data_IF_557749558301
#
_entry.id   IF_557749558301
#
_cell.length_a   1.000
_cell.length_b   1.000
_cell.length_c   1.000
_cell.angle_alpha   90.00
_cell.angle_beta   90.00
_cell.angle_gamma   90.00
#
_symmetry.space_group_name_H-M   'P 1'
#
loop_
_entity.id
_entity.type
_entity.pdbx_description
1 polymer ?
#
# COMPACT_ATOMS: atom_id res chain seq x y z
N UNK A 1 0.09 9.99 25.52
CA UNK A 1 -1.01 10.89 24.08
C UNK A 1 -2.37 9.63 24.08
N UNK A 2 -3.78 10.51 24.70
CA UNK A 2 -5.04 9.29 24.40
C UNK A 2 -5.35 9.41 22.91
N UNK A 3 -5.20 8.69 22.21
CA UNK A 3 -5.68 8.27 20.77
C UNK A 3 -7.24 8.42 20.58
N UNK A 4 -7.93 9.54 19.87
CA UNK A 4 -9.54 8.67 19.89
C UNK A 4 -9.71 7.29 19.80
N UNK A 5 -10.91 7.00 19.58
CA UNK A 5 -11.49 5.53 19.50
C UNK A 5 -11.39 5.84 17.84
N UNK A 6 -11.85 7.05 16.98
CA UNK A 6 -12.32 7.26 15.57
C UNK A 6 -10.48 7.17 15.20
N UNK A 7 -9.58 7.90 15.23
CA UNK A 7 -8.15 7.55 15.19
C UNK A 7 -7.22 6.23 15.57
N UNK A 8 -7.50 5.54 16.72
CA UNK A 8 -7.50 4.07 16.50
C UNK A 8 -8.15 3.30 15.64
N UNK A 9 -9.45 3.18 14.97
CA UNK A 9 -10.09 2.94 13.90
C UNK A 9 -9.22 3.15 12.90
N UNK A 10 -9.50 3.95 12.57
CA UNK A 10 -8.18 4.50 11.71
C UNK A 10 -7.26 3.88 11.02
N UNK A 11 -6.01 4.28 12.08
CA UNK A 11 -4.71 3.51 12.06
C UNK A 11 -4.83 2.27 12.08
N UNK A 12 -5.92 1.55 12.66
CA UNK A 12 -6.08 -0.25 12.46
C UNK A 12 -6.41 -0.41 11.42
N UNK A 13 -7.74 -0.17 10.71
CA UNK A 13 -7.80 -0.26 9.32
C UNK A 13 -6.79 0.04 8.38
N UNK A 14 -6.41 0.73 8.20
CA UNK A 14 -4.86 1.38 7.40
C UNK A 14 -4.04 -0.14 7.10
N UNK A 15 -3.42 -0.29 8.74
CA UNK A 15 -2.72 -1.31 8.78
C UNK A 15 -3.20 -2.59 8.63
N UNK A 16 -4.62 -2.97 8.20
CA UNK A 16 -5.26 -4.04 8.70
C UNK A 16 -5.30 -4.41 6.84
N UNK A 17 -5.74 -3.32 5.54
CA UNK A 17 -5.34 -2.77 4.74
C UNK A 17 -4.18 -3.03 3.85
N UNK A 18 -3.00 -2.63 4.39
CA UNK A 18 -1.81 -2.94 4.32
C UNK A 18 -1.34 -4.22 3.82
N UNK A 19 -1.41 -4.70 5.03
CA UNK A 19 -1.91 -6.53 5.23
C UNK A 19 -2.09 -7.45 4.43
N UNK A 20 -3.84 -6.99 4.29
CA UNK A 20 -4.93 -7.50 3.29
C UNK A 20 -4.04 -7.11 2.10
N UNK A 21 -3.18 -6.19 1.55
CA UNK A 21 -3.11 -6.05 0.26
C UNK A 21 -1.79 -6.87 -0.29
N UNK A 22 -0.91 -6.77 1.02
CA UNK A 22 0.64 -7.78 0.96
C UNK A 22 -0.02 -9.23 0.63
N UNK A 23 -0.55 -10.03 1.65
CA UNK A 23 -0.63 -10.64 1.68
C UNK A 23 -1.36 -11.80 0.40
N UNK A 24 -2.38 -11.02 -0.42
CA UNK A 24 -3.04 -10.69 -1.34
C UNK A 24 -2.01 -11.43 -2.46
N UNK A 25 -1.20 -10.07 -2.65
CA UNK A 25 -0.14 -10.05 -3.66
C UNK A 25 0.83 -11.34 -3.70
N UNK A 26 1.33 -11.76 -2.29
CA UNK A 26 2.19 -12.95 -2.05
C UNK A 26 2.46 -13.69 -3.14
N UNK A 27 0.82 -14.67 -3.15
CA UNK A 27 0.54 -16.21 -4.29
C UNK A 27 1.18 -15.17 -5.70
N UNK A 28 0.69 -14.54 -6.10
CA UNK A 28 0.24 -14.20 -7.53
C UNK A 28 2.06 -14.07 -8.16
N UNK A 29 2.83 -13.35 -7.22
CA UNK A 29 3.93 -13.44 -7.91
C UNK A 29 4.98 -14.57 -8.36
N UNK A 30 4.71 -15.71 -7.49
CA UNK A 30 5.44 -17.14 -7.74
C UNK A 30 4.63 -17.80 -8.95
N UNK A 31 3.12 -16.93 -8.95
CA UNK A 31 2.08 -17.76 -10.35
C UNK A 31 2.53 -17.17 -12.12
N UNK A 32 3.69 -16.11 -11.76
CA UNK A 32 3.72 -15.47 -12.92
C UNK A 32 2.65 -14.41 -13.09
N UNK A 33 1.74 -14.41 -12.44
CA UNK A 33 0.52 -13.34 -12.88
C UNK A 33 0.53 -12.07 -12.84
N UNK A 34 1.93 -11.82 -11.98
CA UNK A 34 2.02 -10.32 -12.30
C UNK A 34 3.35 -9.78 -12.37
N UNK A 35 3.39 -8.29 -13.19
CA UNK A 35 4.25 -7.96 -13.70
C UNK A 35 5.68 -7.79 -12.76
N UNK A 36 6.23 -8.73 -12.81
CA UNK A 36 8.05 -8.54 -12.14
C UNK A 36 8.02 -8.88 -10.53
N UNK A 37 8.73 -8.43 -9.69
CA UNK A 37 9.19 -8.87 -8.27
C UNK A 37 8.48 -7.83 -7.37
N UNK A 38 7.74 -8.65 -6.40
CA UNK A 38 7.35 -7.79 -5.68
C UNK A 38 8.12 -7.66 -4.18
N UNK A 39 8.34 -6.77 -3.19
CA UNK A 39 8.93 -6.59 -2.27
C UNK A 39 8.06 -6.36 -1.03
N UNK A 40 7.53 -7.48 -0.45
CA UNK A 40 6.42 -7.23 0.64
C UNK A 40 7.06 -6.47 1.97
N UNK A 41 5.95 -5.44 2.34
CA UNK A 41 5.82 -4.64 3.56
C UNK A 41 5.40 -5.52 4.50
N UNK A 42 4.86 -6.47 4.48
CA UNK A 42 4.17 -7.65 5.36
C UNK A 42 5.08 -7.29 6.86
N UNK A 43 4.32 -6.71 7.96
CA UNK A 43 5.09 -6.83 9.19
C UNK A 43 5.44 -5.16 9.54
N UNK A 44 5.52 -4.18 8.56
CA UNK A 44 5.81 -2.98 8.63
C UNK A 44 4.99 -1.78 8.62
N UNK A 45 3.41 -2.60 8.63
CA UNK A 45 2.62 -1.22 8.15
C UNK A 45 2.06 0.01 9.45
N UNK A 46 2.78 -0.36 10.86
CA UNK A 46 2.63 0.37 11.76
C UNK A 46 3.78 1.89 11.09
N UNK A 47 4.84 1.37 10.08
CA UNK A 47 5.64 2.85 9.97
C UNK A 47 5.07 3.79 9.19
N UNK A 48 4.36 3.27 7.50
CA UNK A 48 3.48 4.15 6.70
C UNK A 48 2.43 4.70 7.47
N UNK A 49 1.63 3.76 7.86
CA UNK A 49 0.24 4.48 8.86
C UNK A 49 0.23 5.47 9.74
N UNK A 50 1.37 4.93 10.57
CA UNK A 50 2.03 6.32 11.68
C UNK A 50 2.24 7.95 11.01
N UNK A 51 3.20 7.54 10.08
CA UNK A 51 4.29 8.75 9.39
C UNK A 51 2.59 9.83 8.85
N UNK A 52 2.05 8.76 7.93
CA UNK A 52 0.86 9.43 6.80
C UNK A 52 -0.17 10.00 7.79
N UNK A 53 -0.89 9.33 8.72
CA UNK A 53 -1.48 10.28 9.87
C UNK A 53 -0.96 11.49 10.29
N UNK A 54 0.52 12.13 10.31
CA UNK A 54 0.66 12.87 10.45
C UNK A 54 0.88 13.95 9.17
N UNK A 55 0.76 13.59 8.40
CA UNK A 55 0.71 14.12 6.77
C UNK A 55 -0.90 14.71 6.43
N UNK A 56 -0.51 15.79 5.52
CA UNK A 56 -1.57 16.41 4.62
C UNK A 56 -1.40 16.24 3.40
N UNK A 57 -2.66 16.47 2.49
CA UNK A 57 -2.22 16.54 0.89
C UNK A 57 -1.18 17.55 0.37
N UNK A 58 -1.04 17.89 1.15
CA UNK A 58 -0.02 19.07 0.91
C UNK A 58 1.90 18.08 0.47
N UNK A 59 1.98 17.66 1.38
CA UNK A 59 3.31 16.92 2.12
C UNK A 59 3.57 15.71 1.18
N UNK A 60 4.81 15.41 0.88
CA UNK A 60 5.19 14.86 -0.15
C UNK A 60 5.95 13.78 0.70
N UNK A 61 5.93 12.35 -0.35
CA UNK A 61 7.01 11.53 0.73
C UNK A 61 7.52 10.92 -0.80
N UNK A 62 8.74 10.14 -0.46
CA UNK A 62 9.37 9.44 -1.10
C UNK A 62 9.60 7.90 -0.41
N UNK A 63 9.18 7.03 -1.05
CA UNK A 63 9.47 5.49 -0.88
C UNK A 63 10.25 5.23 -1.95
N UNK A 64 10.73 3.60 -1.41
CA UNK A 64 11.58 2.98 -2.04
C UNK A 64 10.76 1.84 -3.02
N UNK A 65 11.59 0.63 -3.17
CA UNK A 65 10.66 -0.81 -4.09
C UNK A 65 10.01 -1.41 -2.75
N UNK A 66 9.68 -1.08 -1.73
CA UNK A 66 8.87 -1.20 -0.86
C UNK A 66 7.80 -0.54 -0.17
N UNK A 67 7.33 0.16 -1.47
CA UNK A 67 6.38 1.29 -1.43
C UNK A 67 4.88 1.23 -1.13
N UNK A 68 4.33 0.03 -0.91
CA UNK A 68 3.19 -0.17 -0.75
C UNK A 68 1.97 0.23 0.42
N UNK A 69 2.68 0.18 1.52
CA UNK A 69 2.06 0.76 2.53
C UNK A 69 2.37 2.28 2.95
N UNK A 70 2.79 3.02 1.88
CA UNK A 70 3.29 4.37 1.73
C UNK A 70 1.78 4.69 0.88
N UNK A 71 1.88 4.31 -0.01
CA UNK A 71 1.03 4.35 -1.06
C UNK A 71 -0.35 4.44 -0.66
N UNK A 72 -0.77 3.32 0.50
CA UNK A 72 -2.12 2.81 0.48
C UNK A 72 -2.35 4.07 1.83
N UNK A 73 -1.14 4.52 2.46
CA UNK A 73 -1.99 5.48 3.76
C UNK A 73 -1.67 6.54 3.21
N UNK A 74 -1.16 6.84 2.06
CA UNK A 74 -1.25 8.03 1.57
C UNK A 74 -2.65 8.56 1.07
N UNK A 75 -3.80 7.58 0.80
CA UNK A 75 -4.91 7.53 0.32
C UNK A 75 -4.79 6.89 -1.36
N UNK A 76 -3.68 5.90 -2.02
CA UNK A 76 -3.77 5.73 -3.42
C UNK A 76 -5.10 4.67 -3.10
N UNK A 77 -5.60 4.08 -4.03
CA UNK A 77 -7.37 3.19 -4.35
C UNK A 77 -6.01 1.57 -4.39
N UNK A 78 -6.11 0.67 -3.49
CA UNK A 78 -5.67 -0.53 -3.54
C UNK A 78 -6.02 -1.27 -4.38
N UNK A 79 -7.50 -1.48 -5.18
CA UNK A 79 -7.81 -2.18 -6.09
C UNK A 79 -6.86 -1.33 -7.72
N UNK A 80 -6.74 -0.20 -7.65
CA UNK A 80 -6.18 0.40 -8.68
C UNK A 80 -4.48 0.22 -8.43
N UNK A 81 -3.85 -0.23 -7.50
CA UNK A 81 -2.36 -0.82 -7.07
C UNK A 81 -2.56 -1.48 -7.58
N UNK A 82 -3.70 -3.10 -7.13
CA UNK A 82 -3.87 -4.32 -7.86
C UNK A 82 -3.60 -4.32 -8.86
N UNK A 83 -3.93 -3.67 -9.58
CA UNK A 83 -4.66 -3.50 -11.55
C UNK A 83 -3.11 -3.58 -11.62
N UNK A 84 -1.64 -2.36 -11.08
CA UNK A 84 -0.67 -2.17 -11.64
C UNK A 84 -0.56 -3.21 -11.95
N UNK A 85 -0.07 -3.76 -10.50
CA UNK A 85 0.76 -5.12 -10.02
C UNK A 85 0.28 -6.40 -10.84
N UNK A 86 -0.25 -6.56 -12.02
CA UNK A 86 -1.13 -7.28 -12.58
C UNK A 86 -0.96 -7.05 -13.81
N UNK A 87 -0.25 -5.58 -14.10
CA UNK A 87 0.03 -5.04 -15.52
C UNK A 87 -1.55 -4.55 -16.74
N UNK A 88 -2.42 -4.35 -15.54
CA UNK A 88 -3.84 -4.32 -16.25
C UNK A 88 -4.14 -2.84 -16.21
N UNK A 89 -4.93 -1.99 -17.69
CA UNK A 89 -4.42 -0.76 -17.71
C UNK A 89 -5.51 0.17 -16.94
N UNK A 90 -5.99 -0.59 -16.42
CA UNK A 90 -7.05 -0.16 -15.13
C UNK A 90 -5.91 0.16 -13.68
N UNK A 91 -4.94 0.04 -13.96
CA UNK A 91 -3.84 0.41 -12.91
C UNK A 91 -3.67 2.07 -12.97
N UNK A 92 -2.70 2.43 -11.98
CA UNK A 92 -2.67 3.53 -11.36
C UNK A 92 -1.53 4.34 -12.79
N UNK A 93 -0.64 3.90 -13.03
CA UNK A 93 -0.14 3.76 -14.12
C UNK A 93 -0.47 3.14 -15.45
N UNK A 94 -1.29 2.40 -15.85
CA UNK A 94 -1.88 1.56 -16.78
C UNK A 94 -0.80 0.18 -16.99
N UNK A 95 -0.61 -0.29 -15.56
CA UNK A 95 -0.17 -1.34 -15.98
C UNK A 95 1.88 -1.83 -16.33
N UNK A 96 2.41 0.00 -16.31
CA UNK A 96 3.34 -0.28 -16.69
C UNK A 96 4.55 0.48 -15.83
N UNK A 97 4.65 0.52 -14.26
CA UNK A 97 5.09 0.72 -13.16
C UNK A 97 5.19 -0.63 -12.55
N UNK A 98 4.15 -1.28 -12.58
CA UNK A 98 4.51 -2.36 -11.82
C UNK A 98 4.40 -2.38 -10.02
N UNK A 99 5.40 -2.91 -9.41
CA UNK A 99 5.46 -2.90 -8.38
C UNK A 99 6.40 -1.97 -7.66
#
# INVERSE_FOLDING_TARGET
>A
MDLSRETLIKLYTTMATIRNFEERGIPETGQRAMSGSVHSSAGQEAVPTGVCAHLSDEDYIGSTHRGHGHCIAKGVDPKRMMAELFGRSTGTNKGKGGS
#
